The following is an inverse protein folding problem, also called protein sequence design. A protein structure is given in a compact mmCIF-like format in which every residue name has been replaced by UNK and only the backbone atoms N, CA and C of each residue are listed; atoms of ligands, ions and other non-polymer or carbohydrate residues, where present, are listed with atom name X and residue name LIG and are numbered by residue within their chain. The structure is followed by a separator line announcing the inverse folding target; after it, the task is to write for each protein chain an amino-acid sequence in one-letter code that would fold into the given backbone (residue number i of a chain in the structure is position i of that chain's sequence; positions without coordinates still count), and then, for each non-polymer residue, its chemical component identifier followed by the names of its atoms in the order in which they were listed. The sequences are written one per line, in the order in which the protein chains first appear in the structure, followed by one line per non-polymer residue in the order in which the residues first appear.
data_IF_650579862057
#
_entry.id   IF_650579862057
#
_cell.length_a   1.000
_cell.length_b   1.000
_cell.length_c   1.000
_cell.angle_alpha   90.00
_cell.angle_beta   90.00
_cell.angle_gamma   90.00
#
_symmetry.space_group_name_H-M   'P 1'
#
loop_
_entity.id
_entity.type
_entity.pdbx_description
1 polymer ?
#
# COMPACT_ATOMS: atom_id res chain seq x y z
N UNK A 1 18.05 52.26 -14.42
CA UNK A 1 17.74 51.45 -13.81
C UNK A 1 16.46 50.95 -14.51
N UNK A 2 16.74 49.60 -15.10
CA UNK A 2 15.69 48.66 -15.84
C UNK A 2 14.43 48.58 -15.03
N UNK A 3 13.20 49.51 -15.17
CA UNK A 3 12.00 48.87 -14.44
C UNK A 3 11.61 47.81 -14.54
N UNK A 4 11.49 47.17 -13.75
CA UNK A 4 10.89 46.11 -13.90
C UNK A 4 9.50 45.39 -14.17
N UNK A 5 9.30 45.36 -15.37
CA UNK A 5 7.80 45.24 -15.86
C UNK A 5 6.99 44.27 -15.08
N UNK A 6 5.98 44.62 -14.27
CA UNK A 6 5.02 43.16 -13.63
C UNK A 6 4.30 42.80 -14.78
N UNK A 7 5.25 41.43 -14.27
CA UNK A 7 4.37 40.53 -15.81
C UNK A 7 2.91 40.15 -15.10
N UNK A 8 2.13 40.47 -15.96
CA UNK A 8 0.82 40.53 -15.76
C UNK A 8 0.48 39.27 -15.13
N UNK A 9 -0.32 38.34 -13.97
CA UNK A 9 -0.27 36.69 -14.49
C UNK A 9 -1.25 36.56 -15.58
N UNK A 10 -1.36 35.91 -16.27
CA UNK A 10 -2.31 35.55 -17.56
C UNK A 10 -3.53 35.06 -16.90
N UNK A 11 -4.34 35.35 -17.31
CA UNK A 11 -5.96 35.09 -17.01
C UNK A 11 -6.38 34.48 -17.55
N UNK A 12 -7.06 33.37 -16.25
CA UNK A 12 -7.56 31.91 -17.25
C UNK A 12 -6.52 30.81 -16.80
N UNK A 13 -6.83 29.61 -17.52
CA UNK A 13 -6.17 28.31 -16.97
C UNK A 13 -4.82 28.55 -18.16
N UNK A 14 -3.51 27.88 -17.87
CA UNK A 14 -2.34 27.83 -18.16
C UNK A 14 -2.67 26.54 -19.11
N UNK A 15 -2.55 26.99 -20.40
CA UNK A 15 -2.83 26.10 -21.77
C UNK A 15 -1.02 25.52 -21.97
N UNK A 16 -0.78 24.23 -22.09
CA UNK A 16 1.08 23.92 -22.49
C UNK A 16 0.14 22.88 -23.51
N UNK A 17 1.12 22.58 -24.71
CA UNK A 17 1.07 21.66 -25.46
C UNK A 17 0.56 20.09 -24.68
N UNK A 18 1.27 20.08 -23.69
CA UNK A 18 0.82 18.62 -22.98
C UNK A 18 -0.22 18.70 -22.59
N UNK A 19 -1.01 19.74 -21.87
CA UNK A 19 -2.55 19.96 -21.23
C UNK A 19 -3.30 19.64 -22.72
N UNK A 20 -3.13 20.28 -23.86
CA UNK A 20 -4.22 20.39 -24.82
C UNK A 20 -4.01 18.63 -25.60
N UNK A 21 -2.57 18.18 -25.34
CA UNK A 21 -2.44 16.93 -25.82
C UNK A 21 -3.38 16.03 -24.80
N UNK A 22 -3.39 16.19 -23.37
CA UNK A 22 -4.26 15.01 -22.56
C UNK A 22 -5.86 15.76 -23.05
N UNK A 23 -6.03 16.92 -23.22
CA UNK A 23 -8.00 17.01 -23.99
C UNK A 23 -8.00 16.20 -24.72
N UNK A 24 -7.53 16.35 -25.36
CA UNK A 24 -7.53 15.62 -27.01
C UNK A 24 -7.86 14.29 -26.89
N UNK A 25 -7.05 13.84 -25.80
CA UNK A 25 -7.14 12.67 -25.75
C UNK A 25 -7.90 11.81 -24.90
N UNK A 26 -8.65 12.54 -23.71
CA UNK A 26 -9.77 12.38 -23.16
C UNK A 26 -11.11 12.33 -24.45
N UNK A 27 -11.22 13.00 -25.09
CA UNK A 27 -11.89 13.01 -26.14
C UNK A 27 -12.14 11.59 -27.16
N UNK A 28 -11.22 10.65 -26.87
CA UNK A 28 -11.30 9.60 -27.13
C UNK A 28 -11.00 8.81 -26.83
N UNK A 29 -12.06 8.96 -25.73
CA UNK A 29 -12.42 7.83 -24.55
C UNK A 29 -13.61 6.44 -24.36
N UNK A 30 -13.17 5.32 -24.47
CA UNK A 30 -14.01 4.39 -24.45
C UNK A 30 -14.74 4.37 -22.92
N UNK A 31 -16.06 4.89 -22.95
CA UNK A 31 -16.47 4.52 -21.70
C UNK A 31 -17.25 3.52 -21.90
N UNK A 32 -17.34 3.00 -20.91
CA UNK A 32 -18.03 1.49 -20.01
C UNK A 32 -16.71 0.59 -20.32
N UNK A 33 -14.99 0.73 -20.30
CA UNK A 33 -14.13 -0.11 -20.56
C UNK A 33 -13.77 0.00 -19.41
N UNK A 34 -13.63 0.77 -18.52
CA UNK A 34 -13.11 0.93 -17.39
C UNK A 34 -14.41 0.90 -16.05
N UNK A 35 -14.50 0.63 -14.83
CA UNK A 35 -15.33 1.18 -13.49
C UNK A 35 -14.88 1.86 -12.69
N UNK A 36 -15.97 2.90 -12.48
CA UNK A 36 -15.22 3.94 -11.22
C UNK A 36 -14.51 3.28 -10.43
N UNK A 37 -15.04 2.00 -9.97
CA UNK A 37 -14.30 0.94 -8.69
C UNK A 37 -12.67 1.27 -9.12
N UNK A 38 -12.35 0.35 -10.45
CA UNK A 38 -11.31 0.56 -10.79
C UNK A 38 -10.46 1.57 -10.99
N UNK A 39 -11.22 2.75 -11.32
CA UNK A 39 -10.47 3.96 -11.03
C UNK A 39 -10.05 4.54 -9.35
N UNK A 40 -11.01 4.08 -8.78
CA UNK A 40 -10.66 4.44 -7.41
C UNK A 40 -9.41 3.74 -6.91
N UNK A 41 -9.76 2.63 -7.23
CA UNK A 41 -8.33 1.84 -6.65
C UNK A 41 -6.83 2.23 -7.49
N UNK A 42 -7.16 2.62 -8.62
CA UNK A 42 -5.85 3.04 -9.38
C UNK A 42 -5.68 4.43 -9.00
N UNK A 43 -6.54 5.50 -8.71
CA UNK A 43 -6.23 6.50 -7.66
C UNK A 43 -5.84 6.61 -6.13
N UNK A 44 -6.12 5.43 -5.67
CA UNK A 44 -5.79 5.43 -4.09
C UNK A 44 -3.77 4.68 -4.10
N UNK A 45 -3.45 3.77 -5.25
CA UNK A 45 -2.42 3.29 -5.80
C UNK A 45 -1.50 3.71 -5.99
N UNK A 46 -1.85 5.42 -6.99
CA UNK A 46 -0.93 5.98 -7.75
C UNK A 46 0.13 6.56 -7.19
N UNK A 47 0.27 7.10 -5.46
CA UNK A 47 1.37 7.11 -4.98
C UNK A 47 2.38 6.46 -4.98
N UNK A 48 2.36 5.30 -5.28
CA UNK A 48 3.51 3.96 -5.15
C UNK A 48 4.33 4.33 -6.59
N UNK A 49 4.32 5.04 -7.13
CA UNK A 49 4.48 5.60 -8.87
C UNK A 49 5.86 6.82 -8.58
N UNK A 50 5.29 7.44 -7.07
CA UNK A 50 5.93 8.76 -7.35
C UNK A 50 5.22 9.91 -8.22
N UNK A 51 4.26 9.52 -8.93
CA UNK A 51 3.77 10.72 -10.09
C UNK A 51 2.75 11.87 -9.32
N UNK A 52 2.28 11.40 -8.12
CA UNK A 52 1.49 11.98 -7.38
C UNK A 52 2.00 11.64 -5.84
N UNK A 53 1.68 12.58 -5.16
CA UNK A 53 1.83 12.52 -3.42
C UNK A 53 0.55 12.37 -2.57
N UNK A 54 0.05 11.91 -1.70
CA UNK A 54 -0.87 11.31 -1.32
C UNK A 54 -2.20 12.15 -0.52
N UNK A 55 -1.73 13.53 -0.94
CA UNK A 55 -2.82 14.31 -1.01
C UNK A 55 -3.36 14.45 -2.18
N UNK A 56 -2.89 14.79 -2.89
CA UNK A 56 -3.34 14.60 -4.76
C UNK A 56 -3.88 13.35 -4.93
N UNK A 57 -3.55 12.14 -4.65
CA UNK A 57 -4.29 11.00 -4.34
C UNK A 57 -5.56 11.37 -3.99
N UNK A 58 -5.45 11.97 -2.62
CA UNK A 58 -6.90 11.74 -2.02
C UNK A 58 -8.03 12.87 -2.78
N UNK A 59 -7.16 13.66 -3.11
CA UNK A 59 -7.96 14.49 -4.08
C UNK A 59 -8.86 13.83 -5.25
N UNK A 60 -8.19 12.91 -6.06
CA UNK A 60 -8.18 11.78 -7.22
C UNK A 60 -9.33 11.10 -6.93
N UNK A 61 -8.92 10.51 -5.56
CA UNK A 61 -10.23 10.11 -5.30
C UNK A 61 -11.69 10.47 -4.98
N UNK A 62 -11.76 11.57 -4.35
CA UNK A 62 -13.05 12.36 -4.08
C UNK A 62 -13.59 12.59 -5.63
N UNK A 63 -13.12 12.76 -6.46
CA UNK A 63 -13.34 13.60 -7.94
C UNK A 63 -13.63 12.39 -8.18
N UNK A 64 -13.34 11.22 -8.15
CA UNK A 64 -13.41 10.06 -8.76
C UNK A 64 -15.06 9.46 -8.12
N UNK A 65 -15.15 9.59 -6.93
CA UNK A 65 -16.53 9.36 -6.09
C UNK A 65 -17.25 10.03 -6.08
N UNK A 66 -17.26 11.76 -6.62
CA UNK A 66 -17.96 12.24 -6.86
C UNK A 66 -19.30 12.37 -7.86
N UNK A 67 -18.45 11.82 -9.29
CA UNK A 67 -19.20 10.92 -10.59
C UNK A 67 -20.12 10.07 -9.93
N UNK A 68 -21.03 9.69 -10.16
CA UNK A 68 -21.90 8.46 -10.12
C UNK A 68 -21.31 7.55 -11.22
N UNK A 69 -21.70 5.84 -10.65
CA UNK A 69 -20.83 5.10 -11.22
C UNK A 69 -21.68 4.64 -12.83
N UNK A 70 -22.55 5.20 -12.86
CA UNK A 70 -23.31 5.37 -14.24
C UNK A 70 -22.71 6.66 -15.67
N UNK A 71 -21.86 7.39 -14.65
CA UNK A 71 -21.19 8.44 -15.49
C UNK A 71 -20.01 7.57 -15.91
N UNK A 72 -19.50 6.76 -15.51
CA UNK A 72 -18.23 5.73 -16.28
C UNK A 72 -19.10 4.95 -17.29
N UNK A 73 -20.16 4.61 -17.34
CA UNK A 73 -20.77 3.67 -18.48
C UNK A 73 -20.59 3.95 -19.49
N UNK A 74 -20.69 2.77 -20.58
CA UNK A 74 -21.25 3.52 -21.61
C UNK A 74 -22.19 4.67 -22.29
N UNK A 75 -22.12 5.45 -23.09
CA UNK A 75 -22.42 7.10 -23.06
C UNK A 75 -22.90 7.67 -22.16
N UNK A 76 -22.13 7.12 -20.40
CA UNK A 76 -22.08 8.50 -19.55
C UNK A 76 -20.88 9.73 -19.54
N UNK A 77 -21.25 10.34 -18.62
CA UNK A 77 -20.76 11.19 -19.09
C UNK A 77 -19.48 12.01 -17.79
N UNK A 78 -18.44 11.64 -17.07
CA UNK A 78 -17.63 11.56 -15.79
C UNK A 78 -16.77 13.23 -15.66
N UNK A 79 -17.66 14.35 -15.56
CA UNK A 79 -17.77 15.81 -16.06
C UNK A 79 -18.28 16.37 -14.51
N UNK A 80 -17.22 16.77 -13.49
CA UNK A 80 -17.39 16.89 -12.04
C UNK A 80 -17.62 18.28 -11.82
N UNK A 81 -18.72 19.01 -11.32
CA UNK A 81 -18.72 20.14 -11.16
C UNK A 81 -18.64 21.04 -10.12
N UNK A 82 -18.27 20.40 -8.88
CA UNK A 82 -18.07 20.71 -7.42
C UNK A 82 -17.04 21.98 -7.53
N UNK A 83 -16.80 22.96 -7.01
CA UNK A 83 -16.71 24.26 -6.79
C UNK A 83 -15.26 23.82 -5.76
N UNK A 84 -13.70 24.61 -6.14
CA UNK A 84 -12.95 24.12 -5.42
C UNK A 84 -13.09 24.76 -3.86
N UNK A 85 -13.89 25.70 -3.34
CA UNK A 85 -14.68 25.61 -1.90
C UNK A 85 -15.38 24.51 -1.24
N UNK A 86 -15.82 23.49 -2.16
CA UNK A 86 -16.93 22.04 -1.98
C UNK A 86 -15.40 21.24 -1.61
N UNK A 87 -14.20 21.41 -2.34
CA UNK A 87 -13.50 20.08 -2.97
C UNK A 87 -12.53 20.69 -1.62
N UNK A 88 -12.41 21.68 -1.24
CA UNK A 88 -11.57 22.26 0.35
C UNK A 88 -11.89 21.32 1.11
N UNK A 89 -13.25 21.78 1.28
CA UNK A 89 -13.87 21.10 2.76
C UNK A 89 -13.74 19.83 2.91
N UNK A 90 -14.41 19.26 1.58
CA UNK A 90 -14.30 17.43 1.82
C UNK A 90 -12.85 17.22 2.21
N UNK A 91 -11.67 17.92 1.25
CA UNK A 91 -10.24 17.14 1.55
C UNK A 91 -9.48 17.51 2.58
N UNK A 92 -10.34 18.93 3.91
CA UNK A 92 -9.49 19.75 4.31
C UNK A 92 -8.31 20.01 4.17
N UNK A 93 -8.24 21.14 3.39
CA UNK A 93 -7.53 21.88 2.87
C UNK A 93 -7.77 23.28 2.27
N UNK A 94 -7.13 24.12 2.13
CA UNK A 94 -7.12 25.78 1.11
C UNK A 94 -7.98 25.70 -0.01
N UNK A 95 -8.36 26.65 -0.57
CA UNK A 95 -8.83 26.37 -1.70
C UNK A 95 -7.92 26.70 -3.14
N UNK A 96 -6.94 27.66 -2.66
CA UNK A 96 -5.55 27.78 -3.00
C UNK A 96 -4.64 26.42 -3.36
N UNK A 97 -4.80 25.35 -1.89
CA UNK A 97 -4.28 24.22 -2.06
C UNK A 97 -4.87 23.23 -2.95
N UNK A 98 -6.27 23.17 -3.02
CA UNK A 98 -6.93 22.52 -4.14
C UNK A 98 -6.84 22.84 -5.50
N UNK A 99 -6.58 24.54 -5.84
CA UNK A 99 -6.53 24.80 -7.17
C UNK A 99 -5.07 24.61 -7.68
N UNK A 100 -4.25 24.39 -6.64
CA UNK A 100 -2.42 23.69 -7.06
C UNK A 100 -2.56 22.31 -7.71
N UNK A 101 -3.38 21.49 -6.70
CA UNK A 101 -3.32 20.01 -6.31
C UNK A 101 -3.80 19.58 -7.89
N UNK A 102 -5.52 20.51 -8.16
CA UNK A 102 -5.46 19.90 -9.71
C UNK A 102 -4.88 21.17 -10.89
N UNK A 103 -4.23 21.79 -11.00
CA UNK A 103 -3.26 21.99 -11.20
C UNK A 103 -1.97 20.68 -11.96
N UNK A 104 -1.67 20.42 -10.39
CA UNK A 104 -0.36 19.37 -10.97
C UNK A 104 -1.31 17.96 -11.64
N UNK A 105 -2.22 17.82 -11.10
CA UNK A 105 -3.48 16.93 -11.76
C UNK A 105 -3.36 16.47 -12.70
N UNK A 106 -3.82 17.79 -13.61
CA UNK A 106 -3.78 18.01 -14.89
C UNK A 106 -2.04 18.00 -15.59
N UNK A 107 -1.58 18.63 -15.18
CA UNK A 107 -0.24 18.43 -15.80
C UNK A 107 0.63 16.90 -15.83
N UNK A 108 0.08 15.90 -14.50
CA UNK A 108 0.64 14.95 -14.72
C UNK A 108 -1.06 14.19 -15.73
N UNK A 109 -1.56 14.05 -16.44
CA UNK A 109 -3.02 13.79 -17.41
C UNK A 109 -3.65 12.73 -16.42
N UNK A 110 -3.85 13.55 -15.45
CA UNK A 110 -4.66 12.88 -14.02
C UNK A 110 -6.18 13.07 -14.05
N UNK A 111 -6.53 14.68 -14.50
CA UNK A 111 -7.16 15.09 -14.74
C UNK A 111 -7.49 15.69 -16.30
N UNK A 112 -8.80 16.16 -16.69
CA UNK A 112 -8.57 17.13 -17.90
C UNK A 112 -9.58 18.23 -17.65
N UNK A 113 -9.50 19.36 -18.08
CA UNK A 113 -11.30 20.17 -18.18
C UNK A 113 -11.25 21.00 -19.20
N UNK A 114 -12.91 20.95 -19.01
CA UNK A 114 -13.84 21.11 -19.92
C UNK A 114 -14.27 22.53 -19.83
N UNK A 115 -14.02 23.71 -20.43
CA UNK A 115 -13.92 25.08 -19.87
C UNK A 115 -14.94 25.61 -20.39
N UNK A 116 -15.98 26.37 -19.56
CA UNK A 116 -16.73 27.59 -20.10
C UNK A 116 -15.85 28.74 -20.63
N UNK A 117 -15.82 29.83 -21.39
CA UNK A 117 -15.62 30.92 -21.61
C UNK A 117 -15.13 32.16 -20.49
N UNK A 118 -15.85 31.68 -19.04
CA UNK A 118 -15.36 32.34 -17.90
C UNK A 118 -14.95 31.53 -16.93
N UNK A 119 -14.37 30.31 -17.19
CA UNK A 119 -13.81 29.14 -16.65
C UNK A 119 -14.03 28.45 -15.37
N UNK A 120 -15.68 28.76 -15.36
CA UNK A 120 -16.61 28.46 -14.38
C UNK A 120 -17.02 27.08 -14.65
N UNK A 121 -17.17 26.18 -13.28
CA UNK A 121 -18.19 24.85 -13.24
C UNK A 121 -19.60 24.59 -13.34
N UNK A 122 -20.33 24.78 -14.39
CA UNK A 122 -21.71 24.70 -14.04
C UNK A 122 -22.38 23.22 -15.20
N UNK A 123 -23.20 22.05 -14.64
CA UNK A 123 -24.10 21.44 -15.82
C UNK A 123 -24.47 22.08 -16.65
N UNK A 124 -25.24 21.78 -17.75
CA UNK A 124 -25.84 22.11 -19.05
C UNK A 124 -26.83 20.66 -18.62
N UNK A 125 -28.55 21.85 -19.11
CA UNK A 125 -29.55 20.77 -18.64
C UNK A 125 -30.47 20.78 -19.83
N UNK A 126 -31.02 19.65 -19.95
CA UNK A 126 -31.87 19.74 -21.19
C UNK A 126 -33.43 20.53 -20.72
N UNK A 127 -34.71 20.82 -21.41
CA UNK A 127 -35.71 20.57 -20.78
C UNK A 127 -36.57 19.94 -19.61
N UNK A 128 -35.88 18.83 -19.45
CA UNK A 128 -36.60 18.16 -18.58
C UNK A 128 -35.65 17.73 -17.47
N UNK A 129 -34.77 19.02 -17.07
CA UNK A 129 -33.68 19.46 -16.36
C UNK A 129 -32.58 18.24 -15.79
N UNK A 130 -32.34 17.40 -17.06
CA UNK A 130 -31.62 16.05 -16.97
C UNK A 130 -29.82 16.73 -17.24
N UNK A 131 -28.82 16.49 -16.86
CA UNK A 131 -28.00 16.81 -17.29
C UNK A 131 -27.24 16.19 -18.43
N UNK A 132 -26.68 17.02 -19.21
CA UNK A 132 -26.62 16.75 -20.58
C UNK A 132 -25.22 16.55 -21.21
N UNK A 133 -24.64 17.58 -20.40
CA UNK A 133 -23.44 18.40 -20.72
C UNK A 133 -22.99 19.37 -19.77
N UNK A 134 -21.54 19.72 -19.92
CA UNK A 134 -20.91 20.60 -18.81
C UNK A 134 -19.85 21.06 -19.13
N UNK A 135 -19.69 22.46 -18.17
CA UNK A 135 -18.20 22.87 -18.02
C UNK A 135 -17.59 22.28 -16.37
N UNK A 136 -16.66 21.82 -16.48
CA UNK A 136 -16.32 21.27 -15.55
C UNK A 136 -14.54 20.46 -15.54
N UNK A 137 -14.35 19.29 -14.25
CA UNK A 137 -13.08 18.26 -14.23
C UNK A 137 -13.41 17.40 -14.75
N UNK A 138 -12.71 17.04 -15.99
CA UNK A 138 -13.16 15.81 -17.03
C UNK A 138 -12.39 14.54 -16.69
N UNK A 139 -13.05 13.77 -16.41
CA UNK A 139 -12.09 12.36 -15.71
C UNK A 139 -11.90 11.44 -16.68
N UNK A 140 -12.17 11.54 -18.15
CA UNK A 140 -12.36 10.69 -19.05
C UNK A 140 -10.78 10.47 -19.49
N UNK A 141 -10.06 11.35 -18.99
CA UNK A 141 -8.79 10.96 -19.26
C UNK A 141 -8.25 9.78 -18.64
N UNK A 142 -8.55 9.27 -17.10
CA UNK A 142 -8.02 8.69 -16.48
C UNK A 142 -8.70 6.86 -17.11
N UNK A 143 -9.70 7.14 -17.93
CA UNK A 143 -9.84 5.99 -18.32
C UNK A 143 -9.17 5.43 -19.60
N UNK A 144 -8.69 6.80 -20.79
CA UNK A 144 -8.10 6.28 -21.46
C UNK A 144 -6.47 5.62 -21.45
N UNK A 145 -6.03 6.40 -19.85
CA UNK A 145 -4.37 6.07 -19.74
C UNK A 145 -4.60 4.95 -18.65
N UNK A 146 -5.79 4.21 -18.11
CA UNK A 146 -5.93 3.32 -16.96
C UNK A 146 -4.94 2.00 -17.43
N UNK A 147 -4.48 1.54 -18.51
CA UNK A 147 -3.77 0.37 -18.52
C UNK A 147 -2.28 0.62 -18.50
N UNK A 148 -1.87 2.14 -19.01
CA UNK A 148 -0.43 2.16 -18.89
C UNK A 148 -0.33 3.02 -17.37
N UNK A 149 -1.03 3.71 -17.22
CA UNK A 149 -1.34 4.07 -15.38
C UNK A 149 -1.10 2.85 -13.97
N UNK A 150 -2.02 1.46 -14.57
CA UNK A 150 -2.13 0.58 -13.98
C UNK A 150 -1.02 0.02 -13.89
N UNK A 151 -0.53 -0.49 -15.22
CA UNK A 151 1.22 -1.14 -15.37
C UNK A 151 2.00 -0.22 -14.66
N UNK A 152 2.02 0.78 -14.38
CA UNK A 152 3.23 1.84 -13.90
C UNK A 152 2.74 1.25 -12.07
N UNK A 153 1.36 1.29 -11.57
CA UNK A 153 1.19 0.79 -10.26
C UNK A 153 1.69 -0.18 -9.89
N UNK A 154 1.22 -1.61 -10.96
CA UNK A 154 1.89 -3.17 -10.96
C UNK A 154 3.50 -3.08 -10.81
N UNK A 155 4.10 -2.25 -11.65
CA UNK A 155 5.31 -2.62 -11.77
C UNK A 155 6.46 -2.11 -10.07
N UNK A 156 5.61 -0.63 -9.86
CA UNK A 156 6.01 0.20 -8.58
C UNK A 156 6.18 -1.12 -7.64
N UNK A 157 5.35 -1.74 -7.49
CA UNK A 157 4.73 -2.59 -6.56
C UNK A 157 5.62 -4.02 -6.56
N UNK A 158 5.25 -4.46 -7.57
CA UNK A 158 6.45 -5.70 -8.10
C UNK A 158 8.09 -5.09 -7.97
N UNK A 159 8.84 -4.55 -7.81
CA UNK A 159 9.82 -3.91 -7.73
C UNK A 159 10.21 -3.51 -6.33
N UNK A 160 8.60 -3.38 -5.56
CA UNK A 160 9.11 -2.92 -3.55
C UNK A 160 8.71 -3.80 -3.37
N UNK A 161 8.30 -5.30 -3.87
CA UNK A 161 8.16 -6.57 -3.38
C UNK A 161 9.38 -7.10 -3.71
N UNK A 162 10.13 -7.47 -4.49
CA UNK A 162 10.94 -7.84 -4.73
C UNK A 162 11.66 -7.51 -3.94
N UNK A 163 12.23 -5.92 -3.66
CA UNK A 163 13.21 -5.51 -2.58
C UNK A 163 13.36 -6.22 -1.34
N UNK A 164 11.95 -5.82 -1.06
CA UNK A 164 11.53 -6.40 0.73
C UNK A 164 11.62 -8.07 0.78
N UNK A 165 11.58 -8.74 -0.52
CA UNK A 165 12.15 -10.02 -0.27
C UNK A 165 13.45 -10.49 -0.27
N UNK A 166 14.67 -9.78 -1.53
CA UNK A 166 15.53 -10.01 -0.95
C UNK A 166 16.17 -9.16 0.34
N UNK A 167 15.96 -8.06 0.85
CA UNK A 167 16.04 -8.06 2.11
C UNK A 167 15.89 -8.74 3.53
N UNK A 168 14.61 -9.25 3.46
CA UNK A 168 14.23 -10.72 4.14
C UNK A 168 15.39 -12.08 3.95
N UNK A 169 15.32 -12.05 3.10
CA UNK A 169 16.52 -13.08 2.13
C UNK A 169 17.72 -13.18 3.14
N UNK A 170 18.54 -11.99 2.56
CA UNK A 170 19.59 -11.59 2.98
C UNK A 170 19.69 -11.78 4.64
N UNK A 171 18.65 -11.19 5.07
CA UNK A 171 18.51 -10.84 7.39
C UNK A 171 18.57 -12.45 7.75
N UNK A 172 17.73 -13.12 6.79
CA UNK A 172 17.64 -14.92 7.39
C UNK A 172 18.44 -15.37 6.96
N UNK A 173 19.50 -15.37 5.80
CA UNK A 173 20.80 -16.12 5.52
C UNK A 173 22.06 -15.44 6.74
N UNK A 174 22.04 -14.16 6.94
CA UNK A 174 23.00 -13.70 7.96
C UNK A 174 23.31 -14.05 9.08
N UNK A 175 21.29 -14.21 9.58
CA UNK A 175 21.05 -15.16 10.99
C UNK A 175 21.31 -16.64 10.68
N UNK A 176 21.53 -17.17 9.97
CA UNK A 176 21.58 -18.30 9.14
C UNK A 176 23.07 -19.05 9.59
N UNK A 177 23.93 -18.36 9.09
CA UNK A 177 25.15 -18.46 9.01
C UNK A 177 25.84 -17.83 10.21
N UNK A 178 25.41 -16.45 11.28
CA UNK A 178 26.04 -16.56 12.69
C UNK A 178 25.45 -17.99 13.19
N UNK A 179 24.55 -18.23 13.36
CA UNK A 179 23.94 -19.55 14.11
C UNK A 179 24.89 -21.25 13.68
N UNK A 180 24.97 -21.12 12.50
CA UNK A 180 26.02 -22.09 12.08
C UNK A 180 27.24 -21.84 12.09
N UNK A 181 27.89 -20.90 12.23
CA UNK A 181 29.10 -20.42 12.82
C UNK A 181 29.28 -20.94 14.31
N UNK A 182 27.99 -20.55 15.38
CA UNK A 182 28.08 -20.86 16.52
C UNK A 182 27.85 -22.26 17.18
N UNK A 183 27.15 -22.91 16.84
CA UNK A 183 26.97 -24.12 16.53
C UNK A 183 27.88 -25.36 16.34
N UNK A 184 28.85 -24.74 15.12
CA UNK A 184 29.62 -25.53 14.68
C UNK A 184 30.48 -26.18 15.53
N UNK A 185 30.65 -27.12 16.15
CA UNK A 185 31.52 -28.16 16.82
C UNK A 185 32.30 -28.82 15.88
N UNK A 186 33.71 -28.33 15.65
CA UNK A 186 34.50 -29.39 15.12
C UNK A 186 34.90 -29.20 13.48
N UNK A 187 34.76 -27.62 13.82
CA UNK A 187 35.46 -26.35 13.30
C UNK A 187 36.89 -25.84 13.85
N UNK A 188 38.20 -26.09 12.99
CA UNK A 188 39.01 -25.67 13.78
C UNK A 188 39.20 -24.35 13.73
N UNK A 189 39.76 -23.63 14.54
CA UNK A 189 39.92 -22.20 15.33
C UNK A 189 40.45 -21.28 13.36
N UNK A 190 41.19 -21.51 13.45
CA UNK A 190 41.33 -21.13 11.80
C UNK A 190 40.65 -21.22 10.90
N UNK A 191 39.47 -22.37 10.74
CA UNK A 191 39.01 -22.34 9.63
C UNK A 191 37.68 -21.43 10.12
N UNK A 192 37.55 -21.42 11.67
CA UNK A 192 36.08 -20.56 11.96
C UNK A 192 36.67 -18.95 12.11
N UNK A 193 37.67 -18.53 12.42
CA UNK A 193 38.05 -17.12 12.17
C UNK A 193 38.02 -16.70 10.88
N UNK A 194 38.56 -17.76 10.08
CA UNK A 194 38.25 -17.18 8.25
C UNK A 194 37.19 -16.72 7.75
N UNK A 195 36.27 -17.81 8.51
CA UNK A 195 34.52 -18.03 8.11
C UNK A 195 33.91 -16.40 8.49
N UNK A 196 34.43 -16.22 9.92
CA UNK A 196 33.54 -14.99 10.45
C UNK A 196 34.35 -13.73 9.93
N UNK A 197 35.68 -13.72 9.76
CA UNK A 197 36.44 -12.66 8.94
C UNK A 197 35.39 -12.09 7.46
N UNK A 198 35.45 -13.05 6.81
CA UNK A 198 34.61 -13.01 5.51
C UNK A 198 33.43 -12.78 5.58
N UNK A 199 32.54 -12.88 6.64
CA UNK A 199 31.17 -12.15 7.19
C UNK A 199 31.29 -11.19 7.23
N UNK A 200 32.04 -10.78 8.13
CA UNK A 200 32.40 -9.35 8.68
C UNK A 200 32.28 -8.27 6.93
N UNK A 201 33.54 -8.94 6.26
CA UNK A 201 33.87 -8.16 5.19
C UNK A 201 32.37 -7.91 4.28
N UNK A 202 31.94 -8.98 4.41
CA UNK A 202 30.61 -8.91 3.44
C UNK A 202 29.30 -7.77 3.95
N UNK A 203 29.00 -8.23 4.88
CA UNK A 203 28.51 -7.45 5.99
C UNK A 203 29.06 -5.25 6.04
N UNK A 204 30.02 -5.80 6.53
CA UNK A 204 30.57 -4.40 5.81
C UNK A 204 30.00 -3.21 4.38
N UNK A 205 30.13 -4.56 3.68
CA UNK A 205 30.17 -4.22 2.22
C UNK A 205 28.68 -4.07 2.16
N UNK A 206 27.59 -4.58 2.53
CA UNK A 206 26.15 -4.32 2.42
C UNK A 206 26.35 -3.06 3.50
N UNK A 207 26.60 -2.51 4.16
CA UNK A 207 26.57 -1.82 5.16
C UNK A 207 25.16 -1.63 5.76
N UNK A 208 24.23 -1.00 5.68
CA UNK A 208 22.81 -0.65 5.84
C UNK A 208 21.48 -1.52 4.60
N UNK A 209 21.40 -2.90 5.33
CA UNK A 209 20.90 -4.02 4.71
C UNK A 209 19.39 -3.19 3.97
N UNK A 210 18.97 -2.25 4.54
CA UNK A 210 17.68 -1.34 4.62
C UNK A 210 18.29 -0.53 3.21
N UNK A 211 19.48 -0.16 2.91
CA UNK A 211 19.59 0.93 2.06
C UNK A 211 20.49 0.31 1.03
N UNK A 212 20.83 -1.15 1.22
CA UNK A 212 21.36 -1.64 -0.26
C UNK A 212 20.36 -1.80 -1.02
N UNK A 213 21.22 -2.01 -2.40
CA UNK A 213 20.25 -2.38 -3.78
C UNK A 213 20.32 -4.03 -3.76
N UNK A 214 19.01 -4.45 -4.07
CA UNK A 214 18.48 -5.49 -4.30
C UNK A 214 19.32 -6.58 -5.25
N UNK A 215 20.45 -6.21 -5.75
CA UNK A 215 21.33 -6.84 -6.40
C UNK A 215 22.54 -7.33 -5.48
N UNK A 216 23.00 -6.04 -4.56
CA UNK A 216 24.13 -6.45 -3.51
C UNK A 216 23.36 -7.26 -2.43
N UNK A 217 22.05 -7.03 -1.93
CA UNK A 217 21.89 -8.09 -1.22
C UNK A 217 21.23 -9.36 -1.60
N UNK A 218 21.00 -9.72 -3.05
CA UNK A 218 21.23 -11.03 -3.64
C UNK A 218 22.44 -11.54 -3.28
N UNK A 219 23.36 -11.23 -4.08
CA UNK A 219 24.78 -11.22 -4.10
C UNK A 219 25.39 -11.68 -2.59
N UNK A 220 25.08 -10.63 -2.00
CA UNK A 220 25.59 -10.98 -0.18
C UNK A 220 24.41 -12.57 0.27
N UNK A 221 23.35 -12.55 0.07
CA UNK A 221 22.70 -13.64 0.38
C UNK A 221 23.22 -15.14 -0.68
N UNK A 222 23.87 -15.40 -1.90
CA UNK A 222 24.49 -16.41 -2.17
C UNK A 222 25.96 -16.92 -1.38
N UNK A 223 26.76 -15.63 -1.28
CA UNK A 223 27.91 -15.79 -0.54
C UNK A 223 27.26 -16.26 0.99
N UNK A 224 26.42 -15.97 1.97
CA UNK A 224 26.01 -16.63 2.83
C UNK A 224 25.37 -18.34 2.96
N UNK A 225 24.85 -18.16 2.37
CA UNK A 225 24.52 -19.82 1.64
C UNK A 225 25.57 -20.46 1.30
N UNK A 226 26.75 -20.39 0.62
CA UNK A 226 27.75 -20.65 0.05
C UNK A 226 28.61 -20.86 1.45
N UNK A 227 28.50 -20.03 2.01
CA UNK A 227 29.28 -20.06 3.09
C UNK A 227 29.20 -21.33 4.64
N UNK A 228 27.52 -21.07 4.68
CA UNK A 228 27.50 -22.29 5.16
C UNK A 228 27.04 -23.69 4.91
N UNK A 229 27.12 -24.06 3.87
CA UNK A 229 27.50 -25.34 3.24
C UNK A 229 28.98 -25.62 3.41
N UNK A 230 29.93 -24.23 3.44
CA UNK A 230 31.46 -24.55 3.02
C UNK A 230 31.69 -25.21 4.93
N UNK A 231 31.21 -24.39 5.89
CA UNK A 231 31.31 -24.90 7.11
C UNK A 231 30.65 -26.17 7.30
N UNK A 232 29.58 -26.95 7.17
CA UNK A 232 28.98 -27.84 7.32
C UNK A 232 30.04 -29.20 6.83
N UNK A 233 30.33 -28.54 5.61
CA UNK A 233 31.20 -29.41 4.97
C UNK A 233 32.82 -29.40 5.60
N UNK A 234 33.09 -28.68 6.52
CA UNK A 234 34.29 -28.89 7.11
C UNK A 234 34.25 -29.74 8.36
N UNK A 235 32.91 -29.28 9.01
CA UNK A 235 32.65 -30.11 10.47
C UNK A 235 32.71 -31.47 9.76
N UNK A 236 31.77 -32.03 8.84
CA UNK A 236 31.68 -33.59 8.70
C UNK A 236 33.29 -34.23 7.97
N UNK A 237 34.17 -33.09 7.54
CA UNK A 237 35.32 -34.02 7.52
C UNK A 237 36.09 -34.30 8.89
N UNK A 238 35.50 -33.58 9.98
CA UNK A 238 36.65 -33.73 10.85
C UNK A 238 35.36 -34.68 11.86
N UNK A 239 34.69 -35.27 11.60
CA UNK A 239 34.26 -36.39 12.28
C UNK A 239 35.58 -37.73 11.45
N UNK A 240 36.38 -38.42 12.47
CA UNK A 240 37.17 -39.92 11.84
C UNK A 240 36.00 -40.89 11.54
N UNK A 241 36.04 -41.12 10.40
CA UNK A 241 35.48 -42.52 10.57
C UNK A 241 35.69 -43.62 10.87
N UNK A 242 34.76 -43.60 11.41
CA UNK A 242 34.70 -45.01 12.97
C UNK A 242 35.05 -46.77 11.90
N UNK A 243 35.66 -46.56 11.29
CA UNK A 243 35.93 -48.26 11.02
C UNK A 243 35.73 -49.20 12.10
N UNK A 244 34.71 -49.87 11.50
CA UNK A 244 33.93 -50.90 12.15
C UNK A 244 34.58 -52.15 12.52
N UNK A 245 35.37 -51.81 13.76
CA UNK A 245 35.76 -52.43 14.18
C UNK A 245 34.96 -53.67 14.86
N UNK A 246 34.38 -54.38 14.55
CA UNK A 246 33.17 -55.76 15.11
C UNK A 246 34.03 -56.24 15.91
N UNK A 247 33.87 -56.05 17.34
CA UNK A 247 34.31 -56.08 19.02
C UNK A 247 32.75 -57.21 19.05
N UNK A 248 32.69 -58.01 19.20
CA UNK A 248 31.51 -58.77 20.00
C UNK A 248 32.13 -58.69 21.97
N UNK A 249 31.17 -57.85 22.57
CA UNK A 249 31.52 -58.23 23.88
C UNK A 249 29.93 -58.64 24.19
N UNK A 250 29.35 -59.72 25.02
CA UNK A 250 27.54 -60.39 24.86
C UNK A 250 28.05 -59.58 26.80
N UNK A 251 26.52 -59.22 26.51
CA UNK A 251 25.37 -59.52 27.69
C UNK A 251 25.96 -58.09 28.49
N UNK A 252 24.63 -57.03 28.22
CA UNK A 252 23.62 -56.82 30.08
C UNK A 252 23.14 -55.99 29.68
N UNK A 253 21.62 -56.41 30.04
CA UNK A 253 20.21 -55.85 30.44
C UNK A 253 20.32 -54.28 30.53
N UNK A 254 19.59 -53.55 30.08
CA UNK A 254 18.19 -53.10 30.66
C UNK A 254 17.87 -51.49 30.03
N UNK A 255 16.26 -51.13 29.88
CA UNK A 255 15.56 -50.82 29.81
C UNK A 255 16.31 -49.20 29.52
N UNK A 256 15.20 -48.10 28.27
CA UNK A 256 13.86 -48.22 28.71
C UNK A 256 13.32 -47.59 27.07
N UNK A 257 12.62 -47.97 26.18
CA UNK A 257 11.98 -47.69 25.16
C UNK A 257 11.00 -46.18 25.63
N UNK A 258 11.38 -45.09 24.98
CA UNK A 258 9.84 -44.06 25.15
C UNK A 258 9.93 -44.13 23.50
N UNK A 259 9.42 -44.66 22.93
CA UNK A 259 8.44 -43.98 21.50
C UNK A 259 7.33 -43.15 22.14
N UNK A 260 7.63 -42.24 21.90
CA UNK A 260 6.67 -40.76 21.76
C UNK A 260 5.89 -40.72 20.72
N UNK A 261 5.22 -41.88 20.90
CA UNK A 261 4.06 -41.52 19.10
C UNK A 261 2.52 -41.57 20.08
N UNK A 262 1.87 -40.31 20.48
CA UNK A 262 1.02 -40.71 19.85
C UNK A 262 0.21 -38.88 19.89
N UNK A 263 -1.18 -38.81 18.51
CA UNK A 263 -1.44 -37.83 18.21
C UNK A 263 -2.32 -36.93 19.25
N UNK A 264 -2.77 -35.71 19.26
CA UNK A 264 -3.96 -35.00 19.40
C UNK A 264 -5.23 -35.88 18.89
N UNK A 265 -6.21 -36.03 19.52
CA UNK A 265 -7.73 -36.03 18.96
C UNK A 265 -8.16 -34.76 19.05
N UNK A 266 -8.70 -34.43 17.88
CA UNK A 266 -9.55 -33.28 17.55
C UNK A 266 -11.18 -33.66 18.20
N UNK A 267 -10.93 -32.98 19.29
CA UNK A 267 -13.03 -33.17 19.95
C UNK A 267 -13.55 -31.68 19.89
N UNK A 268 -14.40 -31.94 18.77
CA UNK A 268 -15.46 -30.91 18.87
C UNK A 268 -16.57 -30.58 19.84
N UNK A 269 -16.56 -29.68 20.59
CA UNK A 269 -17.57 -29.88 21.61
C UNK A 269 -18.60 -28.95 21.61
N UNK A 270 -19.75 -28.36 21.05
CA UNK A 270 -20.89 -27.36 20.76
C UNK A 270 -21.58 -27.77 21.71
N UNK A 271 -21.92 -26.67 22.90
CA UNK A 271 -23.41 -26.52 23.22
C UNK A 271 -23.18 -26.52 24.43
N UNK A 272 -23.65 -25.02 24.99
CA UNK A 272 -24.32 -24.83 26.11
C UNK A 272 -23.55 -25.28 27.86
N UNK A 273 -23.34 -24.55 28.38
CA UNK A 273 -24.30 -23.94 29.47
C UNK A 273 -24.09 -22.59 30.25
N UNK A 274 -24.69 -21.86 30.40
CA UNK A 274 -24.77 -20.34 31.11
C UNK A 274 -25.04 -20.63 32.09
N UNK A 275 -24.93 -19.97 33.37
CA UNK A 275 -25.27 -19.47 35.10
C UNK A 275 -24.18 -20.36 35.84
N UNK A 276 -23.66 -19.59 37.18
CA UNK A 276 -24.29 -18.29 37.50
C UNK A 276 -22.98 -18.03 38.87
N UNK A 277 -22.91 -16.98 39.02
CA UNK A 277 -22.98 -15.91 40.70
C UNK A 277 -21.14 -15.60 40.77
N UNK A 278 -20.84 -14.62 40.49
CA UNK A 278 -20.68 -13.90 41.66
C UNK A 278 -20.56 -12.28 41.53
N UNK A 279 -21.59 -12.11 42.94
CA UNK A 279 -21.72 -10.70 43.54
C UNK A 279 -21.95 -9.06 42.98
N UNK A 280 -23.20 -8.73 42.88
CA UNK A 280 -23.46 -7.28 42.73
C UNK A 280 -23.30 -6.84 43.91
N UNK A 281 -22.29 -5.66 44.17
CA UNK A 281 -22.70 -4.36 45.56
C UNK A 281 -23.53 -3.55 45.28
N UNK A 282 -24.98 -3.40 45.83
CA UNK A 282 -25.94 -2.23 45.57
C UNK A 282 -25.35 -1.31 46.60
N UNK A 283 -25.39 -0.28 46.04
CA UNK A 283 -25.67 0.61 46.69
C UNK A 283 -26.73 2.25 46.48
N UNK A 284 -28.04 2.28 46.90
CA UNK A 284 -28.53 3.12 47.09
C UNK A 284 -29.06 4.04 46.01
N UNK A 285 -30.24 4.39 45.76
CA UNK A 285 -31.16 4.87 44.78
C UNK A 285 -31.44 6.70 45.41
N UNK A 286 -32.05 7.84 44.28
CA UNK A 286 -32.60 8.86 44.81
C UNK A 286 -33.09 8.96 43.07
N UNK A 287 -34.67 8.80 43.09
CA UNK A 287 -35.84 10.05 43.08
C UNK A 287 -35.90 10.63 41.90
N UNK A 288 -37.06 10.11 41.05
CA UNK A 288 -38.14 10.77 40.12
C UNK A 288 -38.14 12.25 39.92
N UNK A 289 -38.65 12.87 38.77
CA UNK A 289 -38.78 13.56 38.30
C UNK A 289 -38.88 14.50 37.34
N UNK A 290 -39.45 14.65 35.38
CA UNK A 290 -40.74 15.40 35.83
C UNK A 290 -41.12 15.05 34.23
N UNK A 291 -42.27 15.01 33.90
CA UNK A 291 -43.07 14.59 32.55
C UNK A 291 -43.38 16.24 32.06
N UNK A 292 -43.76 16.17 30.83
CA UNK A 292 -44.71 17.42 30.13
C UNK A 292 -43.97 18.79 30.08
N UNK A 293 -44.28 19.56 29.15
CA UNK A 293 -45.22 19.98 28.03
C UNK A 293 -44.68 20.30 26.81
N UNK A 294 -45.77 20.15 25.41
CA UNK A 294 -45.66 20.51 24.33
C UNK A 294 -46.61 21.93 24.19
N UNK A 295 -46.22 22.63 23.97
CA UNK A 295 -47.88 23.97 23.45
C UNK A 295 -47.78 24.40 22.37
N UNK A 296 -49.14 24.46 21.53
CA UNK A 296 -49.04 24.64 20.20
C UNK A 296 -49.13 25.95 19.96
N UNK A 297 -49.63 25.85 18.40
CA UNK A 297 -49.70 27.05 17.48
C UNK A 297 -50.48 28.26 18.01
N UNK A 298 -49.81 29.55 17.44
CA UNK A 298 -50.56 30.78 17.38
C UNK A 298 -50.79 31.33 15.97
N UNK A 299 -51.81 31.21 15.17
CA UNK A 299 -52.68 31.70 14.12
C UNK A 299 -53.62 32.58 14.32
N UNK A 300 -53.75 34.23 13.62
CA UNK A 300 -55.29 34.46 13.96
C UNK A 300 -55.30 35.91 14.70
N UNK A 301 -55.34 37.26 14.14
CA UNK A 301 -55.30 38.22 14.30
C UNK A 301 -54.45 39.16 13.60
#
# INVERSE_FOLDING_TARGET
MGEAVPLKRPIGRRVTPQRTGYRRLSESAELGSVTRGQLAVLAHNLPCTGLINASESHLLVTLVNTASPEAFDKGGRPIIFKSNQQLAFEINRSVGRVSRMLSNLFDAGLVTMQDSGNYKRYPHRNADGLIVDGCGIDMRILIVRYRELDGLVRQAKAEKAAASAALRRYRGALRNLRYALATATGLSERARSRLEARLERVVAVVGIAAKASSAVLRRATTLFEWLIERALQLCRRSEPALVTENSACANAENDMHRQTTNPDPIVNSNENRRSAHAEQLRLLEAGSASQWAYEASLGGG
#
